data_IF_003676976209
#
_entry.id   IF_003676976209
#
_cell.length_a   1.000
_cell.length_b   1.000
_cell.length_c   1.000
_cell.angle_alpha   90.00
_cell.angle_beta   90.00
_cell.angle_gamma   90.00
#
_symmetry.space_group_name_H-M   'P 1'
#
loop_
_entity.id
_entity.type
_entity.pdbx_description
1 polymer ?
#
# COMPACT_ATOMS: atom_id res chain seq x y z
N UNK A 1 -0.66 -32.93 -2.31
CA UNK A 1 -1.07 -31.79 -0.58
C UNK A 1 0.08 -31.04 -1.49
N UNK A 2 -0.16 -29.27 -1.66
CA UNK A 2 0.84 -28.70 -2.01
C UNK A 2 1.71 -28.16 -0.82
N UNK A 3 1.97 -29.29 0.20
CA UNK A 3 2.47 -28.63 1.84
C UNK A 3 4.04 -28.57 1.41
N UNK A 4 4.88 -27.62 2.12
CA UNK A 4 5.97 -27.22 1.76
C UNK A 4 6.55 -27.04 3.60
N UNK A 5 7.70 -28.23 3.90
CA UNK A 5 8.66 -27.87 4.60
C UNK A 5 9.86 -27.22 4.76
N UNK A 6 9.42 -26.11 6.21
CA UNK A 6 10.90 -25.17 6.17
C UNK A 6 11.39 -25.72 7.32
N UNK A 7 12.53 -26.66 7.36
CA UNK A 7 13.60 -27.27 8.33
C UNK A 7 14.85 -26.32 9.14
N UNK A 8 14.58 -25.96 9.95
CA UNK A 8 15.57 -25.34 10.88
C UNK A 8 16.19 -25.48 11.91
N UNK A 9 17.37 -25.36 12.65
CA UNK A 9 17.93 -25.87 14.22
C UNK A 9 17.17 -25.22 15.17
N UNK A 10 16.79 -23.64 14.65
CA UNK A 10 16.05 -22.74 15.73
C UNK A 10 15.29 -22.14 15.19
N UNK A 11 13.95 -22.32 15.44
CA UNK A 11 12.35 -21.27 15.33
C UNK A 11 12.66 -20.18 15.98
N UNK A 12 12.96 -18.87 15.55
CA UNK A 12 12.76 -17.53 15.98
C UNK A 12 11.49 -17.00 15.49
N UNK A 13 11.35 -16.12 16.14
CA UNK A 13 9.90 -15.28 15.67
C UNK A 13 9.93 -14.61 14.52
N UNK A 14 10.61 -13.97 13.81
CA UNK A 14 11.34 -13.46 12.89
C UNK A 14 11.11 -14.60 11.38
N UNK A 15 12.12 -15.74 12.17
CA UNK A 15 11.40 -16.90 10.90
C UNK A 15 10.16 -17.16 10.69
N UNK A 16 10.06 -17.02 11.79
CA UNK A 16 8.26 -18.06 11.93
C UNK A 16 7.70 -17.08 10.83
N UNK A 17 7.23 -15.98 11.27
CA UNK A 17 6.64 -15.02 10.92
C UNK A 17 7.04 -14.64 9.25
N UNK A 18 8.32 -14.51 8.74
CA UNK A 18 8.25 -14.51 7.25
C UNK A 18 7.93 -15.79 6.69
N UNK A 19 7.99 -16.95 7.27
CA UNK A 19 7.71 -18.13 6.23
C UNK A 19 6.45 -18.13 6.27
N UNK A 20 5.90 -17.91 6.97
CA UNK A 20 4.19 -17.69 7.06
C UNK A 20 3.80 -16.95 6.18
N UNK A 21 4.37 -15.53 6.12
CA UNK A 21 4.35 -14.40 5.37
C UNK A 21 3.84 -14.48 3.61
N UNK A 22 5.35 -15.61 3.59
CA UNK A 22 5.30 -15.75 1.87
C UNK A 22 4.55 -17.71 1.67
N UNK A 23 4.23 -18.29 1.89
CA UNK A 23 3.76 -19.10 1.89
C UNK A 23 2.45 -19.26 2.10
N UNK A 24 2.14 -18.74 3.53
CA UNK A 24 0.69 -19.12 4.18
C UNK A 24 0.47 -20.43 5.02
N UNK A 25 -1.00 -20.71 5.34
CA UNK A 25 -1.32 -22.14 5.55
C UNK A 25 -0.38 -23.02 4.92
N UNK A 26 -0.10 -23.40 3.71
CA UNK A 26 0.41 -24.56 3.45
C UNK A 26 2.10 -25.10 3.72
N UNK A 27 2.71 -23.78 4.38
CA UNK A 27 4.06 -23.96 4.87
C UNK A 27 4.09 -24.62 6.07
N UNK A 28 4.77 -25.18 6.70
CA UNK A 28 5.11 -25.87 8.29
C UNK A 28 6.79 -25.83 8.14
N UNK A 29 6.87 -25.02 9.58
CA UNK A 29 7.97 -25.03 9.88
C UNK A 29 8.66 -26.07 11.31
N UNK A 30 8.95 -26.32 10.68
CA UNK A 30 9.87 -27.84 12.32
C UNK A 30 11.43 -27.51 12.46
N UNK A 31 12.01 -28.20 13.15
CA UNK A 31 13.22 -28.55 13.64
C UNK A 31 13.60 -29.31 14.03
N UNK A 32 12.86 -30.69 14.14
CA UNK A 32 12.93 -31.90 13.85
C UNK A 32 13.67 -32.62 12.72
N UNK A 33 14.59 -32.99 12.82
CA UNK A 33 15.40 -33.49 11.71
C UNK A 33 14.82 -35.07 11.08
N UNK A 34 14.44 -35.79 11.97
CA UNK A 34 13.68 -36.55 11.85
C UNK A 34 12.59 -36.77 10.94
N UNK A 35 11.79 -35.84 11.49
CA UNK A 35 10.16 -35.42 10.80
C UNK A 35 10.63 -35.13 9.25
N UNK A 36 12.07 -33.71 8.73
CA UNK A 36 11.99 -33.29 7.87
C UNK A 36 12.34 -34.03 6.94
N UNK A 37 13.06 -35.33 7.08
CA UNK A 37 13.94 -36.26 6.67
C UNK A 37 12.81 -37.42 6.24
N UNK A 38 11.62 -37.49 6.76
CA UNK A 38 10.47 -38.19 6.64
C UNK A 38 9.21 -37.27 5.78
N UNK A 39 9.63 -36.18 5.60
CA UNK A 39 8.31 -35.89 5.15
C UNK A 39 7.92 -35.85 3.80
N UNK A 40 6.75 -36.02 3.32
CA UNK A 40 6.46 -36.39 1.53
C UNK A 40 6.16 -35.27 1.27
N UNK A 41 6.88 -34.56 0.16
CA UNK A 41 7.31 -33.51 -0.02
C UNK A 41 8.21 -32.26 0.21
N UNK A 42 8.29 -30.93 -0.50
CA UNK A 42 9.45 -30.16 -0.99
C UNK A 42 10.32 -29.72 0.51
N UNK A 43 11.24 -29.76 1.01
CA UNK A 43 11.81 -29.48 2.32
C UNK A 43 13.14 -28.60 2.05
N UNK A 44 12.77 -27.04 2.08
CA UNK A 44 13.79 -26.44 2.11
C UNK A 44 14.62 -26.85 3.70
N UNK A 45 16.17 -26.86 3.49
CA UNK A 45 16.86 -26.57 4.48
C UNK A 45 17.61 -25.28 5.10
N UNK A 46 16.79 -24.74 5.89
CA UNK A 46 17.07 -23.64 6.23
C UNK A 46 18.17 -23.55 7.29
N UNK A 47 19.73 -24.53 7.09
CA UNK A 47 20.67 -24.01 8.06
C UNK A 47 22.19 -24.39 7.40
N UNK A 48 22.99 -24.45 8.10
CA UNK A 48 24.04 -24.40 7.54
C UNK A 48 24.62 -25.65 6.79
N UNK A 49 24.03 -26.56 7.35
CA UNK A 49 24.36 -28.40 7.44
C UNK A 49 23.97 -28.67 5.82
N UNK A 50 24.80 -29.32 5.74
CA UNK A 50 24.50 -29.98 3.88
C UNK A 50 23.66 -31.32 4.52
N UNK A 51 22.35 -31.53 4.38
CA UNK A 51 21.35 -32.48 4.79
C UNK A 51 20.87 -33.44 3.49
N UNK A 52 21.51 -34.41 2.90
CA UNK A 52 21.09 -35.44 2.05
C UNK A 52 19.37 -35.61 2.06
N UNK A 53 18.30 -35.43 1.23
CA UNK A 53 17.28 -36.07 1.23
C UNK A 53 16.15 -34.68 1.09
N UNK A 54 16.85 -33.57 1.58
CA UNK A 54 16.29 -32.19 1.71
C UNK A 54 16.20 -32.02 -0.17
N UNK A 55 15.72 -30.39 -0.46
CA UNK A 55 15.09 -30.09 -1.76
C UNK A 55 15.37 -29.02 -1.86
N UNK A 56 15.77 -28.07 -1.13
CA UNK A 56 16.58 -26.96 -2.09
C UNK A 56 17.63 -26.72 0.15
N UNK A 57 18.49 -26.34 0.40
CA UNK A 57 19.66 -25.44 1.14
C UNK A 57 19.23 -23.66 0.82
N UNK A 58 18.56 -23.52 1.84
CA UNK A 58 18.93 -21.81 1.84
C UNK A 58 20.28 -21.42 2.98
N UNK A 59 20.91 -20.76 2.83
CA UNK A 59 21.97 -20.49 4.21
C UNK A 59 21.63 -19.23 5.27
N UNK A 60 21.64 -19.55 6.35
CA UNK A 60 20.64 -18.53 6.99
C UNK A 60 22.41 -17.54 7.41
N UNK A 61 21.89 -16.11 7.30
CA UNK A 61 23.48 -15.14 7.82
C UNK A 61 22.83 -14.79 8.86
N UNK A 62 22.08 -15.01 9.95
CA UNK A 62 21.99 -14.71 10.79
C UNK A 62 21.13 -13.89 11.19
N UNK A 63 20.28 -12.51 10.45
CA UNK A 63 19.28 -11.44 10.52
C UNK A 63 18.29 -12.32 11.83
N UNK A 64 17.72 -13.17 11.16
CA UNK A 64 15.80 -14.18 11.88
C UNK A 64 16.64 -14.28 12.77
N UNK A 65 17.82 -14.66 13.56
CA UNK A 65 17.67 -14.83 14.87
C UNK A 65 18.39 -14.39 15.89
N UNK A 66 18.66 -12.79 15.47
CA UNK A 66 18.94 -11.64 16.17
C UNK A 66 17.13 -10.98 16.80
N UNK A 67 17.83 -10.31 18.09
CA UNK A 67 17.24 -9.43 18.96
C UNK A 67 17.41 -8.29 18.53
N UNK A 68 18.72 -7.71 18.71
CA UNK A 68 18.79 -6.45 17.87
C UNK A 68 18.24 -5.65 16.71
N UNK A 69 18.07 -4.39 16.81
CA UNK A 69 18.20 -3.93 15.83
C UNK A 69 19.27 -2.61 15.50
N UNK A 70 19.81 -2.89 14.44
CA UNK A 70 21.44 -2.54 13.94
C UNK A 70 21.58 -2.33 12.57
N UNK A 71 22.74 -1.52 12.24
CA UNK A 71 23.02 -1.16 10.71
C UNK A 71 23.89 -2.50 9.95
N UNK A 72 22.95 -2.76 9.00
CA UNK A 72 23.34 -3.98 8.08
C UNK A 72 23.85 -3.82 7.04
N UNK A 73 25.28 -3.95 7.21
CA UNK A 73 26.15 -3.85 5.28
C UNK A 73 25.43 -4.93 4.64
N UNK A 74 24.63 -4.08 3.42
CA UNK A 74 24.27 -5.66 2.60
C UNK A 74 25.25 -6.01 1.31
N UNK A 75 24.88 -6.91 1.22
CA UNK A 75 26.36 -7.39 -0.08
C UNK A 75 25.29 -7.47 -1.21
N UNK A 76 25.63 -6.38 -2.01
CA UNK A 76 24.37 -6.89 -3.18
C UNK A 76 24.77 -7.94 -4.29
N UNK A 77 24.52 -8.46 -4.80
CA UNK A 77 24.65 -9.24 -5.79
C UNK A 77 23.40 -9.67 -6.82
N UNK A 78 22.98 -10.52 -7.68
CA UNK A 78 22.11 -10.72 -8.80
C UNK A 78 21.54 -12.67 -8.68
N UNK A 79 20.70 -12.82 -8.37
CA UNK A 79 20.53 -13.78 -9.37
C UNK A 79 19.48 -14.28 -10.53
N UNK A 80 19.71 -14.54 -11.48
CA UNK A 80 18.58 -15.03 -12.42
C UNK A 80 17.97 -13.29 -12.61
N UNK A 81 18.80 -12.33 -13.05
CA UNK A 81 18.76 -10.22 -12.96
C UNK A 81 18.03 -9.78 -12.51
N UNK A 82 17.20 -10.98 -11.25
CA UNK A 82 17.07 -9.83 -10.19
C UNK A 82 17.74 -9.70 -8.63
N UNK A 83 18.05 -8.31 -8.46
CA UNK A 83 18.87 -7.93 -7.45
C UNK A 83 18.45 -8.76 -5.97
N UNK A 84 19.52 -9.15 -5.16
CA UNK A 84 19.90 -10.14 -3.96
C UNK A 84 20.64 -9.36 -3.24
N UNK A 85 20.77 -9.60 -2.25
CA UNK A 85 21.43 -9.42 -0.85
C UNK A 85 21.43 -10.28 -0.12
N UNK A 86 22.50 -10.48 1.08
CA UNK A 86 22.19 -11.45 1.92
C UNK A 86 22.93 -12.65 1.91
N UNK A 87 23.75 -12.72 0.51
CA UNK A 87 24.30 -14.00 -0.50
C UNK A 87 25.01 -14.69 0.05
N UNK A 88 25.00 -15.87 -0.26
CA UNK A 88 25.24 -17.25 0.89
C UNK A 88 25.79 -18.57 -0.37
N UNK A 89 26.51 -19.25 0.08
CA UNK A 89 26.73 -20.51 -0.58
C UNK A 89 25.71 -21.92 -0.70
N UNK A 90 24.68 -21.39 -1.16
CA UNK A 90 23.07 -21.89 -0.93
C UNK A 90 23.33 -22.89 -2.12
N UNK A 91 22.24 -23.71 -2.08
CA UNK A 91 21.24 -23.74 -3.80
C UNK A 91 20.79 -22.82 -4.09
N UNK A 92 20.24 -22.07 -3.51
CA UNK A 92 19.78 -20.52 -3.77
C UNK A 92 20.81 -19.60 -2.99
N UNK A 93 21.39 -18.44 -4.03
CA UNK A 93 22.71 -17.65 -3.30
C UNK A 93 22.62 -16.84 -2.91
N UNK A 94 21.37 -16.91 -2.02
CA UNK A 94 21.19 -15.52 -0.68
C UNK A 94 20.29 -16.27 0.32
N UNK A 95 20.49 -15.79 1.27
CA UNK A 95 19.27 -16.27 2.52
C UNK A 95 18.19 -15.50 2.17
N UNK A 96 17.35 -15.65 1.13
CA UNK A 96 16.07 -15.49 0.69
C UNK A 96 14.67 -14.84 2.12
N UNK A 97 15.04 -15.35 3.07
CA UNK A 97 14.23 -15.60 3.99
C UNK A 97 14.25 -13.77 4.76
N UNK A 98 16.16 -14.40 5.06
CA UNK A 98 16.29 -12.91 6.19
C UNK A 98 16.23 -11.50 5.11
N UNK A 99 16.52 -11.60 3.55
CA UNK A 99 16.29 -10.60 2.92
C UNK A 99 15.23 -10.22 2.53
N UNK A 100 14.30 -11.11 2.23
CA UNK A 100 12.43 -10.71 2.27
C UNK A 100 12.13 -10.26 3.75
N UNK A 101 12.42 -11.02 4.62
CA UNK A 101 11.88 -10.07 6.00
C UNK A 101 12.46 -8.32 5.95
N UNK A 102 13.80 -8.43 5.93
CA UNK A 102 14.43 -7.30 5.75
C UNK A 102 13.52 -5.80 4.69
N UNK A 103 12.91 -6.63 3.80
CA UNK A 103 12.08 -5.73 3.21
C UNK A 103 10.60 -5.68 3.63
N UNK A 104 9.74 -7.04 3.92
CA UNK A 104 8.57 -7.14 4.28
C UNK A 104 8.29 -6.03 6.02
N UNK A 105 9.33 -6.22 6.77
CA UNK A 105 9.12 -5.99 7.86
C UNK A 105 9.44 -4.18 7.99
N UNK A 106 9.76 -3.77 6.54
CA UNK A 106 10.72 -2.72 6.56
C UNK A 106 11.80 -2.23 7.57
N UNK A 107 12.48 -3.29 7.81
CA UNK A 107 13.83 -3.27 8.60
C UNK A 107 14.67 -1.62 9.05
N UNK A 108 14.85 -1.01 7.56
CA UNK A 108 15.56 0.11 7.04
C UNK A 108 14.94 1.12 7.98
N UNK A 109 13.92 1.22 7.91
CA UNK A 109 13.39 2.59 8.58
C UNK A 109 12.91 2.24 9.95
N UNK A 110 13.64 1.34 10.93
CA UNK A 110 14.27 1.26 12.34
C UNK A 110 15.32 1.69 12.45
N UNK A 111 16.21 2.44 11.71
CA UNK A 111 17.16 2.66 11.48
C UNK A 111 17.42 4.24 11.41
N UNK A 112 18.32 4.80 12.16
CA UNK A 112 18.28 6.59 11.80
C UNK A 112 18.82 6.30 10.34
N UNK A 113 17.66 7.44 9.96
CA UNK A 113 17.84 7.66 8.56
C UNK A 113 17.43 9.60 8.71
N UNK A 114 17.11 10.21 7.11
CA UNK A 114 16.58 11.02 6.79
C UNK A 114 15.36 11.21 6.45
N UNK A 115 14.57 12.24 7.03
CA UNK A 115 13.25 12.08 6.85
C UNK A 115 12.97 12.91 5.65
N UNK A 116 11.83 12.82 4.90
CA UNK A 116 11.10 13.81 3.74
C UNK A 116 10.51 14.74 4.25
N UNK A 117 10.59 16.18 3.18
CA UNK A 117 9.69 16.99 3.68
C UNK A 117 8.63 17.09 4.87
N UNK A 118 7.96 15.87 4.79
CA UNK A 118 6.84 15.49 5.02
C UNK A 118 7.07 14.39 6.37
N UNK A 119 8.32 14.54 6.79
CA UNK A 119 8.60 14.04 7.82
C UNK A 119 8.25 12.04 7.53
N UNK A 120 8.25 11.64 6.37
CA UNK A 120 8.17 10.30 6.14
C UNK A 120 9.74 9.54 5.58
N UNK A 121 9.54 7.86 5.73
CA UNK A 121 10.61 7.73 5.33
C UNK A 121 10.79 8.13 3.61
N UNK A 122 12.18 8.42 3.44
CA UNK A 122 12.51 8.87 2.07
C UNK A 122 12.91 7.80 1.03
N UNK A 123 12.29 7.66 -0.26
CA UNK A 123 12.71 6.44 -0.99
C UNK A 123 14.15 6.66 -0.92
N UNK A 124 14.71 7.41 -1.11
CA UNK A 124 16.47 7.38 -1.69
C UNK A 124 16.56 6.95 -0.69
N UNK A 125 16.46 6.44 0.66
CA UNK A 125 17.49 5.50 1.86
C UNK A 125 17.15 4.16 1.83
N UNK A 126 15.98 4.05 0.63
CA UNK A 126 16.03 2.51 0.59
C UNK A 126 16.75 2.04 -0.53
N UNK A 127 16.81 0.92 0.32
CA UNK A 127 17.89 -0.09 -0.08
C UNK A 127 17.35 -0.29 -1.74
N UNK A 128 15.82 -0.57 -2.06
CA UNK A 128 14.77 -0.52 -3.24
C UNK A 128 15.42 0.46 -4.10
N UNK A 129 15.59 1.62 -3.70
CA UNK A 129 16.05 2.92 -4.75
C UNK A 129 17.67 2.67 -5.22
N UNK A 130 18.70 2.84 -4.03
CA UNK A 130 19.57 2.42 -4.25
C UNK A 130 20.50 1.26 -5.32
N UNK A 131 19.67 -0.25 -4.92
CA UNK A 131 20.25 -1.07 -6.42
C UNK A 131 19.13 -1.24 -6.81
N UNK A 132 18.00 -0.13 -7.42
CA UNK A 132 17.51 -0.24 -8.72
C UNK A 132 16.43 -0.85 -8.88
N UNK A 133 15.50 -1.64 -7.96
CA UNK A 133 14.11 -2.39 -8.08
C UNK A 133 13.27 -1.73 -6.81
N UNK A 134 12.89 -0.77 -6.86
CA UNK A 134 12.06 0.18 -6.56
C UNK A 134 10.42 -0.06 -7.57
N UNK A 135 10.52 -0.35 -8.89
CA UNK A 135 9.66 -0.77 -9.72
C UNK A 135 9.43 -2.47 -9.65
N UNK A 136 10.16 -3.21 -8.92
CA UNK A 136 9.77 -4.70 -8.34
C UNK A 136 9.05 -4.94 -7.89
N UNK A 137 7.98 -5.99 -7.91
CA UNK A 137 7.29 -7.04 -6.53
C UNK A 137 8.89 -7.80 -6.26
N UNK A 138 9.46 -7.80 -5.56
CA UNK A 138 11.06 -8.16 -6.12
C UNK A 138 10.80 -9.45 -4.73
N UNK A 139 10.63 -9.97 -3.94
CA UNK A 139 9.96 -10.63 -3.20
C UNK A 139 9.52 -11.62 -4.14
N UNK A 140 7.96 -10.99 -4.00
CA UNK A 140 7.77 -11.93 -5.12
C UNK A 140 8.28 -12.77 -6.54
N UNK A 141 8.72 -12.05 -6.89
CA UNK A 141 9.35 -12.49 -8.01
C UNK A 141 10.58 -13.71 -7.60
N UNK A 142 11.39 -13.43 -6.57
CA UNK A 142 12.29 -14.59 -5.83
C UNK A 142 11.41 -15.58 -5.50
N UNK A 143 9.82 -15.37 -4.58
CA UNK A 143 9.12 -16.90 -4.39
C UNK A 143 9.05 -17.83 -6.24
N UNK A 144 9.10 -16.96 -7.09
CA UNK A 144 8.65 -17.69 -8.67
C UNK A 144 9.75 -17.93 -8.88
N UNK A 145 11.05 -17.51 -8.71
CA UNK A 145 12.16 -18.57 -8.73
C UNK A 145 12.62 -19.73 -7.91
N UNK A 146 12.21 -19.41 -6.75
CA UNK A 146 12.14 -20.33 -5.66
C UNK A 146 11.04 -21.74 -6.19
N UNK A 147 10.19 -21.20 -6.22
CA UNK A 147 8.88 -22.56 -6.66
C UNK A 147 9.26 -23.10 -7.92
N UNK A 148 10.01 -22.58 -8.92
CA UNK A 148 10.16 -23.44 -10.07
C UNK A 148 11.95 -24.19 -10.19
N UNK A 149 12.83 -23.77 -8.89
CA UNK A 149 14.01 -24.43 -8.60
C UNK A 149 13.49 -25.85 -7.72
N UNK A 150 12.28 -25.86 -7.11
CA UNK A 150 11.44 -26.82 -6.66
C UNK A 150 10.72 -27.75 -7.27
N UNK A 151 9.99 -27.26 -8.24
CA UNK A 151 9.62 -27.81 -9.07
C UNK A 151 10.68 -28.80 -10.15
N UNK A 152 11.96 -28.75 -10.43
CA UNK A 152 12.87 -29.65 -10.89
C UNK A 152 12.52 -30.96 -9.91
N UNK A 153 11.83 -30.62 -8.29
CA UNK A 153 12.29 -32.19 -7.97
C UNK A 153 11.50 -32.64 -7.37
N UNK A 154 10.21 -31.70 -7.50
CA UNK A 154 8.64 -32.27 -7.39
C UNK A 154 7.77 -31.75 -8.11
N UNK A 155 7.61 -32.24 -9.51
CA UNK A 155 7.22 -31.69 -11.03
C UNK A 155 5.57 -31.20 -10.59
N UNK A 156 4.77 -32.14 -9.34
CA UNK A 156 3.32 -31.71 -9.24
C UNK A 156 3.23 -30.82 -8.24
N UNK A 157 4.41 -30.08 -7.60
CA UNK A 157 4.14 -29.15 -6.21
C UNK A 157 4.00 -28.02 -7.16
N UNK A 158 3.03 -26.83 -6.17
CA UNK A 158 2.81 -25.67 -6.78
C UNK A 158 3.05 -24.80 -4.97
N UNK A 159 3.13 -23.86 -5.12
CA UNK A 159 3.18 -23.04 -3.44
C UNK A 159 1.11 -22.37 -4.26
N UNK A 160 0.32 -22.77 -2.92
CA UNK A 160 -0.37 -21.45 -3.37
C UNK A 160 -0.34 -20.63 -3.94
N UNK A 161 -0.46 -20.22 -4.78
CA UNK A 161 -0.89 -19.00 -5.64
C UNK A 161 -2.21 -18.30 -5.56
N UNK A 162 -2.00 -16.79 -4.76
CA UNK A 162 -3.42 -16.27 -4.70
C UNK A 162 -4.24 -15.74 -6.10
N UNK A 163 -4.95 -15.36 -6.51
CA UNK A 163 -5.66 -14.94 -7.94
C UNK A 163 -5.58 -13.49 -7.63
N UNK A 164 -4.86 -13.37 -8.74
CA UNK A 164 -4.95 -12.06 -9.12
C UNK A 164 -6.04 -10.86 -8.92
N UNK A 165 -6.04 -10.08 -8.79
CA UNK A 165 -6.93 -8.92 -8.10
C UNK A 165 -7.04 -7.12 -8.26
N UNK A 166 -7.82 -6.61 -8.77
CA UNK A 166 -8.11 -4.93 -9.04
C UNK A 166 -9.13 -4.86 -7.85
N UNK A 167 -8.09 -3.74 -7.48
CA UNK A 167 -8.90 -3.37 -6.41
C UNK A 167 -8.81 -1.82 -6.11
N UNK A 168 -9.93 -0.88 -6.91
CA UNK A 168 -9.25 0.85 -7.08
C UNK A 168 -9.89 1.43 -5.58
N UNK A 169 -8.56 2.47 -5.24
CA UNK A 169 -9.18 2.65 -4.15
C UNK A 169 -9.07 4.31 -4.78
N UNK A 170 -9.95 5.63 -3.38
CA UNK A 170 -10.12 6.68 -3.45
C UNK A 170 -9.57 7.39 -2.02
N UNK A 171 -8.81 8.36 -2.31
CA UNK A 171 -8.78 9.54 -1.52
C UNK A 171 -9.85 10.45 -1.76
N UNK A 172 -10.44 11.21 -0.72
CA UNK A 172 -11.15 12.11 -0.76
C UNK A 172 -10.89 13.45 -0.41
N UNK A 173 -9.86 13.64 -0.70
CA UNK A 173 -9.09 15.11 0.23
C UNK A 173 -9.82 16.12 -0.45
N UNK A 174 -10.78 16.12 -1.51
CA UNK A 174 -11.48 17.73 -1.93
C UNK A 174 -12.86 16.83 -2.51
N UNK A 175 -13.33 16.56 -1.31
CA UNK A 175 -15.07 16.19 -1.73
C UNK A 175 -16.09 16.59 -2.71
N UNK A 176 -15.96 18.31 -2.57
CA UNK A 176 -16.13 19.62 -3.31
C UNK A 176 -15.36 20.63 -3.32
N UNK A 177 -15.46 21.23 -4.40
CA UNK A 177 -14.60 22.43 -5.22
C UNK A 177 -15.49 23.89 -4.64
N UNK A 178 -16.47 23.72 -4.65
CA UNK A 178 -17.52 25.11 -4.08
C UNK A 178 -18.57 24.78 -2.83
N UNK A 179 -19.22 23.76 -3.16
CA UNK A 179 -20.42 23.64 -2.25
C UNK A 179 -19.89 22.94 -0.77
N UNK A 180 -20.41 23.07 0.12
CA UNK A 180 -20.53 22.87 1.34
C UNK A 180 -19.26 23.56 1.97
N UNK A 181 -17.94 24.30 1.27
CA UNK A 181 -17.46 25.30 1.85
C UNK A 181 -18.39 26.42 2.53
N UNK A 182 -18.06 27.24 3.21
CA UNK A 182 -18.21 28.20 4.37
C UNK A 182 -18.82 29.52 3.04
N UNK A 183 -19.48 30.44 3.79
CA UNK A 183 -19.99 30.95 2.69
C UNK A 183 -19.29 32.20 2.52
N UNK A 184 -18.14 32.78 3.40
CA UNK A 184 -17.45 34.08 3.69
C UNK A 184 -16.24 33.54 2.96
N UNK A 185 -16.05 32.29 3.16
CA UNK A 185 -14.54 31.91 2.05
C UNK A 185 -14.88 31.39 0.35
N UNK A 186 -16.17 31.25 0.15
CA UNK A 186 -16.66 31.43 -1.41
C UNK A 186 -16.56 32.65 -1.49
N UNK A 187 -17.35 33.93 -0.97
CA UNK A 187 -17.40 35.24 -1.26
C UNK A 187 -15.77 35.71 -1.48
N UNK A 188 -15.51 35.50 -0.21
CA UNK A 188 -13.64 36.20 -0.65
C UNK A 188 -13.00 35.60 -1.61
N UNK A 189 -12.92 34.61 -1.92
CA UNK A 189 -12.89 33.67 -2.84
C UNK A 189 -13.35 34.84 -4.57
N UNK A 190 -14.95 34.47 -4.57
CA UNK A 190 -15.38 35.40 -5.94
C UNK A 190 -14.27 36.76 -5.79
N UNK A 191 -14.97 37.12 -4.71
CA UNK A 191 -14.23 38.92 -5.01
C UNK A 191 -12.75 38.50 -5.38
N UNK A 192 -11.74 38.09 -5.05
CA UNK A 192 -10.94 37.77 -5.28
C UNK A 192 -10.13 37.20 -6.81
N UNK A 193 -10.75 36.22 -6.75
CA UNK A 193 -10.82 35.48 -8.62
C UNK A 193 -11.49 36.74 -9.62
N UNK A 194 -12.53 37.29 -9.03
CA UNK A 194 -12.98 38.61 -9.99
C UNK A 194 -11.54 39.69 -10.42
N UNK A 195 -11.50 39.84 -9.15
CA UNK A 195 -10.05 41.12 -9.19
C UNK A 195 -8.97 40.78 -10.19
N UNK A 196 -8.53 39.12 -10.03
CA UNK A 196 -7.17 38.57 -10.98
C UNK A 196 -8.15 38.24 -11.73
N UNK A 197 -9.09 38.55 -12.65
CA UNK A 197 -9.34 38.57 -14.07
C UNK A 197 -10.35 36.97 -14.31
N UNK A 198 -10.00 36.04 -13.22
CA UNK A 198 -10.87 34.96 -13.61
C UNK A 198 -12.36 34.11 -13.70
N UNK A 199 -12.59 34.89 -15.15
CA UNK A 199 -14.10 35.21 -15.50
C UNK A 199 -14.92 33.75 -15.10
N UNK A 200 -14.12 33.20 -15.59
CA UNK A 200 -14.46 31.35 -15.59
C UNK A 200 -14.36 30.78 -14.71
N UNK A 201 -13.58 30.52 -13.20
CA UNK A 201 -13.93 30.25 -12.40
C UNK A 201 -15.32 31.27 -11.49
N UNK A 202 -15.34 32.39 -11.98
CA UNK A 202 -16.92 33.03 -11.01
C UNK A 202 -17.43 32.67 -11.90
N UNK A 203 -17.85 32.43 -13.28
CA UNK A 203 -19.28 32.56 -13.64
C UNK A 203 -19.73 30.21 -13.74
N UNK A 204 -18.57 29.71 -13.63
CA UNK A 204 -18.40 28.51 -12.96
C UNK A 204 -19.32 28.14 -11.63
N UNK A 205 -18.53 28.96 -10.67
CA UNK A 205 -19.18 28.98 -8.98
C UNK A 205 -20.41 29.28 -9.00
N UNK A 206 -20.79 30.95 -9.95
CA UNK A 206 -22.24 30.64 -9.90
C UNK A 206 -23.35 29.81 -10.46
N UNK A 207 -22.59 29.15 -11.27
CA UNK A 207 -23.65 28.26 -12.15
C UNK A 207 -23.70 26.57 -11.10
N UNK A 208 -22.54 26.31 -10.52
CA UNK A 208 -22.62 25.46 -9.37
C UNK A 208 -23.95 26.12 -8.57
N UNK A 209 -23.38 26.80 -7.96
CA UNK A 209 -24.68 27.86 -6.55
C UNK A 209 -26.69 27.63 -7.38
N UNK A 210 -26.36 28.23 -8.50
CA UNK A 210 -27.55 27.86 -9.23
C UNK A 210 -28.30 26.59 -9.23
N UNK A 211 -27.55 25.35 -9.49
CA UNK A 211 -27.51 24.49 -9.70
C UNK A 211 -27.89 24.09 -11.06
N UNK A 212 -27.06 25.06 -12.22
CA UNK A 212 -26.87 25.15 -13.51
C UNK A 212 -25.51 23.81 -14.09
N UNK A 213 -24.89 23.45 -13.29
CA UNK A 213 -24.22 23.02 -13.30
C UNK A 213 -23.62 22.15 -11.92
N UNK A 214 -23.37 20.73 -11.99
CA UNK A 214 -22.77 20.19 -11.24
C UNK A 214 -21.27 20.52 -10.43
N UNK A 215 -21.41 20.55 -9.54
CA UNK A 215 -19.98 20.89 -8.61
C UNK A 215 -18.97 19.58 -9.29
N UNK A 216 -17.26 20.68 -9.74
CA UNK A 216 -16.64 19.55 -10.59
C UNK A 216 -15.83 18.62 -9.85
N UNK A 217 -15.67 18.57 -8.48
CA UNK A 217 -15.56 17.34 -7.78
C UNK A 217 -16.20 16.37 -7.45
N UNK A 218 -17.64 16.53 -7.46
CA UNK A 218 -19.10 15.61 -7.46
C UNK A 218 -19.00 14.89 -7.95
N UNK A 219 -17.79 13.46 -8.45
CA UNK A 219 -17.51 12.88 -9.30
C UNK A 219 -18.02 11.41 -9.04
N UNK A 220 -18.69 11.09 -8.23
CA UNK A 220 -19.05 10.01 -7.09
C UNK A 220 -19.96 9.18 -8.34
N UNK A 221 -21.02 10.47 -8.86
CA UNK A 221 -22.20 8.88 -9.73
C UNK A 221 -21.16 8.50 -10.70
N UNK A 222 -20.49 9.54 -11.48
CA UNK A 222 -19.55 8.65 -12.63
C UNK A 222 -18.61 7.34 -12.40
N UNK A 223 -18.07 8.07 -11.29
CA UNK A 223 -17.45 6.47 -10.26
C UNK A 223 -18.14 5.29 -9.92
N UNK A 224 -19.46 5.34 -9.41
CA UNK A 224 -20.18 4.39 -9.52
C UNK A 224 -20.79 3.97 -10.16
N UNK A 225 -20.68 4.56 -11.53
CA UNK A 225 -21.53 4.17 -13.29
C UNK A 225 -20.16 3.04 -13.39
N UNK A 226 -18.89 3.68 -13.66
CA UNK A 226 -17.79 2.69 -14.21
C UNK A 226 -17.21 1.42 -13.01
N UNK A 227 -17.53 1.50 -11.71
CA UNK A 227 -17.88 0.40 -10.73
C UNK A 227 -18.68 -0.78 -11.33
N UNK A 228 -20.24 0.36 -11.32
CA UNK A 228 -20.79 -1.04 -12.03
C UNK A 228 -20.94 -1.82 -13.53
N UNK A 229 -19.95 -0.95 -13.94
CA UNK A 229 -19.77 -1.37 -15.78
C UNK A 229 -18.84 -2.63 -15.25
N UNK A 230 -17.87 -2.52 -14.59
CA UNK A 230 -16.83 -3.27 -14.54
C UNK A 230 -16.38 -4.33 -13.39
N UNK A 231 -17.72 -4.34 -12.86
CA UNK A 231 -17.97 -5.38 -11.06
C UNK A 231 -16.70 -5.15 -10.51
N UNK A 232 -16.66 -3.69 -10.00
CA UNK A 232 -15.55 -3.60 -8.95
C UNK A 232 -15.78 -3.20 -7.73
N UNK A 233 -15.04 -3.38 -6.58
CA UNK A 233 -15.08 -3.41 -5.36
C UNK A 233 -14.31 -2.30 -4.88
N UNK A 234 -14.57 -1.08 -4.70
CA UNK A 234 -13.38 -0.24 -4.72
C UNK A 234 -13.73 0.53 -3.23
N UNK A 235 -12.31 1.12 -2.62
CA UNK A 235 -12.26 1.20 -1.05
C UNK A 235 -12.29 2.96 -1.60
N UNK A 236 -13.39 3.19 -0.55
CA UNK A 236 -13.15 5.04 -0.18
C UNK A 236 -12.43 5.38 1.00
N UNK A 237 -11.17 6.05 1.11
CA UNK A 237 -10.87 7.07 2.47
C UNK A 237 -11.50 8.32 2.31
N UNK A 238 -11.83 8.48 3.45
CA UNK A 238 -12.39 9.93 3.74
C UNK A 238 -11.85 10.51 4.54
N UNK A 239 -11.18 11.77 4.81
CA UNK A 239 -10.54 12.74 5.59
C UNK A 239 -12.00 13.64 5.74
N UNK A 240 -12.18 13.84 7.04
CA UNK A 240 -12.97 14.32 8.03
C UNK A 240 -12.20 15.07 9.33
N UNK A 241 -11.15 16.08 8.57
CA UNK A 241 -10.48 16.81 9.11
C UNK A 241 -11.34 17.90 9.94
N UNK A 242 -11.44 18.04 11.38
CA UNK A 242 -12.40 19.75 12.47
C UNK A 242 -10.99 20.80 11.64
N UNK A 243 -9.70 20.81 11.90
CA UNK A 243 -8.97 21.51 11.78
C UNK A 243 -8.87 21.64 10.29
N UNK A 244 -9.28 22.78 9.62
CA UNK A 244 -8.85 22.22 8.28
C UNK A 244 -7.64 23.38 8.11
N UNK A 245 -6.45 23.23 8.37
CA UNK A 245 -5.48 24.05 7.97
C UNK A 245 -3.98 23.51 7.16
N UNK A 246 -3.50 24.02 6.39
CA UNK A 246 -2.59 23.57 5.89
C UNK A 246 -3.00 22.25 4.80
N UNK A 247 -2.80 21.17 4.69
CA UNK A 247 -2.91 20.52 3.49
C UNK A 247 -4.34 19.76 3.56
N UNK A 248 -4.99 20.06 4.40
CA UNK A 248 -6.40 19.46 4.89
C UNK A 248 -7.53 20.36 4.34
N UNK A 249 -7.84 19.56 2.61
CA UNK A 249 -8.19 21.04 1.95
C UNK A 249 -10.24 20.85 1.87
N UNK A 250 -10.76 19.54 2.86
CA UNK A 250 -12.20 18.97 2.39
C UNK A 250 -12.55 20.35 3.25
N UNK A 251 -14.46 20.56 2.79
CA UNK A 251 -15.50 20.88 3.53
C UNK A 251 -15.57 20.78 4.70
N UNK A 252 -15.92 21.35 5.48
CA UNK A 252 -16.03 21.19 7.23
C UNK A 252 -17.09 20.15 7.14
N UNK A 253 -16.36 18.76 7.78
CA UNK A 253 -16.75 17.17 8.05
C UNK A 253 -18.45 16.87 8.56
N UNK A 254 -18.74 18.41 9.29
CA UNK A 254 -20.24 18.22 9.66
C UNK A 254 -21.08 19.20 9.30
N UNK A 255 -21.03 19.33 7.85
CA UNK A 255 -21.94 19.92 6.84
C UNK A 255 -23.08 18.76 6.48
N UNK A 256 -24.15 19.26 6.19
CA UNK A 256 -24.87 18.14 5.53
C UNK A 256 -24.42 17.79 4.54
N UNK A 257 -24.05 17.90 3.61
CA UNK A 257 -23.20 17.53 2.47
C UNK A 257 -22.00 16.05 2.48
N UNK A 258 -21.11 16.71 3.46
CA UNK A 258 -20.35 15.53 3.73
C UNK A 258 -21.06 14.73 4.54
N UNK A 259 -21.83 14.66 5.00
CA UNK A 259 -22.58 13.66 6.25
C UNK A 259 -23.69 13.07 5.06
N UNK A 260 -24.48 13.46 4.05
CA UNK A 260 -24.74 12.42 3.02
C UNK A 260 -23.72 12.05 1.97
N UNK A 261 -22.92 12.70 1.42
CA UNK A 261 -21.49 12.13 1.00
C UNK A 261 -20.97 10.44 1.42
N UNK A 262 -20.64 10.60 2.56
CA UNK A 262 -20.38 9.21 3.37
C UNK A 262 -21.46 8.61 3.44
N UNK A 263 -22.56 8.86 3.83
CA UNK A 263 -23.74 8.14 3.77
C UNK A 263 -23.95 7.38 2.63
N UNK A 264 -24.51 7.82 1.26
CA UNK A 264 -24.16 7.84 0.48
C UNK A 264 -22.81 6.03 -0.25
N UNK A 265 -22.02 6.47 0.20
CA UNK A 265 -20.78 5.98 -0.76
C UNK A 265 -20.55 4.89 0.11
N UNK A 266 -20.81 4.42 1.62
CA UNK A 266 -20.79 3.76 2.68
C UNK A 266 -22.15 2.53 2.59
N UNK A 267 -23.25 3.39 2.09
CA UNK A 267 -24.34 2.27 1.56
C UNK A 267 -23.73 1.37 0.52
N UNK A 268 -23.10 1.57 -0.47
CA UNK A 268 -22.17 0.52 -1.76
C UNK A 268 -21.20 -0.26 -1.51
N UNK A 269 -20.24 0.88 -1.06
CA UNK A 269 -19.01 0.45 -0.88
C UNK A 269 -18.03 0.24 0.43
N UNK A 270 -16.79 -0.24 0.70
CA UNK A 270 -16.37 -0.15 1.50
C UNK A 270 -15.74 1.05 1.86
N UNK A 271 -15.72 1.73 3.81
CA UNK A 271 -14.66 2.70 3.45
C UNK A 271 -14.00 2.60 4.67
N UNK A 272 -12.91 3.66 4.55
CA UNK A 272 -11.72 4.03 5.52
C UNK A 272 -11.70 5.01 6.01
N UNK A 273 -10.91 5.40 6.93
CA UNK A 273 -10.67 6.88 7.68
C UNK A 273 -9.02 7.36 6.53
N UNK A 274 -9.51 8.22 6.61
CA UNK A 274 -8.22 9.49 5.92
C UNK A 274 -7.64 9.98 6.76
N UNK A 275 -7.01 9.82 7.98
CA UNK A 275 -7.02 10.49 9.29
C UNK A 275 -6.02 11.98 9.00
N UNK A 276 -6.50 13.39 9.12
CA UNK A 276 -6.03 14.22 8.88
C UNK A 276 -4.22 14.57 9.00
N UNK A 277 -3.73 15.32 8.69
CA UNK A 277 -2.14 16.08 8.87
C UNK A 277 -1.93 15.84 10.72
N UNK A 278 -3.34 16.52 11.24
CA UNK A 278 -3.24 17.03 13.04
C UNK A 278 -3.00 15.43 13.60
N UNK A 279 -3.58 14.78 13.28
CA UNK A 279 -3.70 13.51 13.66
C UNK A 279 -2.53 12.36 13.91
N UNK A 280 -1.45 12.79 13.11
CA UNK A 280 -0.18 12.23 13.35
C UNK A 280 0.12 12.58 14.42
N UNK A 281 -0.16 14.10 15.14
CA UNK A 281 0.47 14.46 16.24
C UNK A 281 -0.17 14.62 17.26
N UNK A 282 -1.70 14.58 17.47
CA UNK A 282 -2.69 14.15 18.55
C UNK A 282 -3.82 13.03 18.46
N UNK A 283 -3.17 12.01 19.30
CA UNK A 283 -4.08 10.60 19.13
C UNK A 283 -5.65 10.99 19.83
N UNK A 284 -6.05 12.05 20.33
CA UNK A 284 -7.43 12.34 20.34
C UNK A 284 -8.47 12.69 19.53
N UNK A 285 -7.51 13.37 18.13
CA UNK A 285 -8.10 13.91 16.88
C UNK A 285 -8.25 12.31 15.81
N UNK A 286 -7.50 11.76 15.73
CA UNK A 286 -7.57 10.42 15.33
C UNK A 286 -9.10 9.90 15.78
N UNK A 287 -9.06 9.63 17.18
CA UNK A 287 -10.36 8.90 17.62
C UNK A 287 -11.75 9.64 17.42
N UNK A 288 -11.36 11.33 17.16
CA UNK A 288 -12.59 11.82 17.32
C UNK A 288 -13.04 11.35 15.73
N UNK A 289 -12.22 11.73 14.68
CA UNK A 289 -12.19 11.63 13.33
C UNK A 289 -12.74 10.12 12.81
N UNK A 290 -11.71 9.44 13.76
CA UNK A 290 -12.82 8.04 13.27
C UNK A 290 -14.54 7.77 13.85
N UNK A 291 -14.06 7.87 15.23
CA UNK A 291 -15.63 7.95 15.47
C UNK A 291 -16.76 8.77 14.73
N UNK A 292 -15.90 9.76 13.88
CA UNK A 292 -17.49 10.86 12.97
C UNK A 292 -17.62 9.94 12.16
N UNK A 293 -16.70 9.24 11.04
CA UNK A 293 -16.83 8.39 9.93
C UNK A 293 -17.50 7.38 10.58
N UNK A 294 -17.93 6.44 12.02
CA UNK A 294 -18.49 5.32 12.26
C UNK A 294 -19.90 5.75 12.47
N UNK A 295 -20.16 7.53 12.90
CA UNK A 295 -21.56 7.54 13.00
C UNK A 295 -22.28 7.93 11.72
N UNK A 296 -21.00 8.52 10.44
CA UNK A 296 -21.81 8.71 9.50
C UNK A 296 -21.82 7.00 8.49
N UNK A 297 -21.37 6.35 8.45
CA UNK A 297 -21.41 5.10 7.76
C UNK A 297 -22.02 4.13 8.71
N UNK A 298 -23.03 4.36 9.32
CA UNK A 298 -23.19 3.31 10.60
C UNK A 298 -22.79 1.69 10.45
N UNK A 299 -21.50 2.04 10.67
CA UNK A 299 -20.32 0.65 10.76
C UNK A 299 -19.16 0.91 11.32
N UNK A 300 -18.85 -0.30 11.89
CA UNK A 300 -17.40 -0.14 12.51
C UNK A 300 -16.12 0.45 11.48
N UNK A 301 -15.08 1.31 11.86
CA UNK A 301 -14.16 1.54 10.91
C UNK A 301 -13.02 1.09 11.53
N UNK A 302 -12.48 0.13 10.73
CA UNK A 302 -11.42 -0.70 10.97
C UNK A 302 -10.13 -0.81 9.93
N UNK A 303 -10.43 0.22 8.38
CA UNK A 303 -9.33 0.40 7.95
C UNK A 303 -8.96 1.89 7.64
N UNK A 304 -7.65 2.15 7.18
CA UNK A 304 -7.07 3.45 7.35
C UNK A 304 -5.86 3.69 6.33
N UNK A 305 -5.88 5.08 5.61
CA UNK A 305 -4.65 5.74 4.68
C UNK A 305 -4.36 6.45 5.16
N UNK A 306 -3.40 6.90 6.37
CA UNK A 306 -2.43 8.07 6.34
C UNK A 306 -2.78 9.36 4.71
N UNK A 307 -2.91 10.59 5.59
CA UNK A 307 -3.32 11.73 4.72
C UNK A 307 -1.55 12.00 4.58
N UNK A 308 -1.39 12.26 3.08
CA UNK A 308 0.10 12.26 2.38
C UNK A 308 1.01 11.16 2.75
N UNK A 309 0.12 9.60 3.07
CA UNK A 309 1.27 8.62 3.62
C UNK A 309 2.15 9.23 4.87
N UNK A 310 1.85 9.80 5.33
CA UNK A 310 2.69 9.91 6.88
C UNK A 310 2.25 9.07 7.96
N UNK A 311 3.50 8.30 7.32
CA UNK A 311 3.85 6.79 7.71
C UNK A 311 5.20 6.75 8.65
N UNK A 312 5.27 6.96 9.67
CA UNK A 312 6.39 6.89 11.12
C UNK A 312 6.06 5.76 11.63
N UNK A 313 7.04 4.58 11.23
CA UNK A 313 7.54 3.23 12.49
C UNK A 313 8.01 3.49 13.55
N UNK A 314 8.01 2.63 14.70
CA UNK A 314 6.43 2.08 14.43
C UNK A 314 5.01 2.42 15.40
N UNK A 315 5.27 4.01 15.43
CA UNK A 315 4.41 4.87 16.18
C UNK A 315 3.50 5.03 15.25
N UNK A 316 3.00 5.20 14.07
CA UNK A 316 1.91 5.29 13.49
C UNK A 316 0.79 3.99 13.77
N UNK A 317 1.46 3.31 13.36
CA UNK A 317 0.97 2.07 13.46
C UNK A 317 0.76 0.88 14.46
N UNK A 318 1.18 1.53 15.92
CA UNK A 318 0.94 1.41 16.95
C UNK A 318 -0.31 2.38 17.54
N UNK A 319 -0.74 3.48 17.11
CA UNK A 319 -1.92 4.40 17.37
C UNK A 319 -2.85 3.80 16.78
N UNK A 320 -3.13 3.53 15.59
CA UNK A 320 -3.55 2.54 14.38
C UNK A 320 -4.29 1.55 15.51
N UNK A 321 -3.89 0.82 15.67
CA UNK A 321 -3.99 -0.75 16.60
C UNK A 321 -4.95 -0.30 18.06
N UNK A 322 -4.21 0.65 18.64
CA UNK A 322 -4.41 1.54 19.86
C UNK A 322 -6.16 2.24 19.94
N UNK A 323 -5.97 2.38 18.99
CA UNK A 323 -7.84 2.91 18.72
C UNK A 323 -8.86 1.76 17.83
N UNK A 324 -8.07 0.76 17.65
CA UNK A 324 -8.70 -0.51 16.81
C UNK A 324 -9.00 -0.20 15.30
N UNK A 325 -7.91 0.08 14.67
CA UNK A 325 -7.39 -0.30 13.43
C UNK A 325 -7.51 -1.14 13.35
N UNK A 326 -7.43 -2.56 12.09
CA UNK A 326 -7.40 -3.80 11.79
C UNK A 326 -6.59 -3.61 10.31
N UNK A 327 -6.80 -2.99 9.52
CA UNK A 327 -5.89 -2.66 8.50
C UNK A 327 -5.48 -0.77 7.67
N UNK A 328 -4.00 -1.02 7.52
CA UNK A 328 -3.55 0.04 7.28
C UNK A 328 -3.21 -0.11 5.58
N UNK A 329 -3.36 1.09 5.03
CA UNK A 329 -3.48 1.48 3.05
C UNK A 329 -2.23 2.08 3.00
N UNK A 330 -1.18 2.34 3.87
CA UNK A 330 -0.16 3.49 3.63
C UNK A 330 1.07 3.45 3.43
N UNK A 331 1.35 2.21 3.22
CA UNK A 331 2.62 1.13 2.77
C UNK A 331 2.99 1.65 1.65
N UNK A 332 3.08 2.68 0.80
CA UNK A 332 3.82 2.85 -0.31
C UNK A 332 4.73 4.32 -0.09
N UNK A 333 5.41 4.49 -1.24
CA UNK A 333 6.04 6.12 -1.23
C UNK A 333 5.10 7.02 -1.87
N UNK A 334 5.51 8.10 -1.51
CA UNK A 334 4.83 9.54 -1.47
C UNK A 334 5.31 10.26 -2.50
N UNK A 335 6.40 9.90 -3.22
CA UNK A 335 7.25 10.41 -3.86
C UNK A 335 7.78 9.93 -5.50
N UNK A 336 7.62 8.55 -5.48
CA UNK A 336 7.60 8.05 -6.36
C UNK A 336 6.88 6.77 -6.93
N UNK A 337 6.28 6.54 -7.63
CA UNK A 337 5.62 5.05 -7.83
C UNK A 337 6.59 3.81 -7.69
N UNK A 338 5.85 2.60 -7.11
CA UNK A 338 6.85 1.72 -6.66
C UNK A 338 6.56 0.86 -5.76
N UNK A 339 6.91 -0.48 -5.03
CA UNK A 339 6.81 -1.31 -4.47
C UNK A 339 7.61 -1.08 -3.08
N UNK A 340 7.32 -0.05 -2.05
CA UNK A 340 8.11 0.15 -0.52
C UNK A 340 8.11 -1.31 0.08
N UNK A 341 7.10 -1.96 0.32
CA UNK A 341 7.68 -3.55 0.89
C UNK A 341 8.27 -4.28 0.00
N UNK A 342 8.82 -3.90 -1.50
CA UNK A 342 8.79 -5.06 -2.27
C UNK A 342 7.72 -6.38 -2.37
N UNK A 343 6.53 -5.91 -1.77
CA UNK A 343 5.19 -7.17 -2.15
C UNK A 343 4.39 -6.37 -2.61
N UNK A 344 3.53 -7.59 -3.11
CA UNK A 344 1.58 -7.28 -3.45
C UNK A 344 0.83 -7.70 -2.74
N UNK A 345 0.88 -8.66 -1.87
CA UNK A 345 -0.13 -9.04 -1.24
C UNK A 345 -0.08 -8.32 0.35
N UNK A 346 -1.61 -8.60 1.34
CA UNK A 346 -1.77 -8.03 2.14
C UNK A 346 -0.75 -8.93 3.52
N UNK A 347 -0.11 -8.63 4.30
CA UNK A 347 1.07 -8.58 5.52
C UNK A 347 0.28 -8.49 6.69
N UNK A 348 0.47 -8.82 7.80
CA UNK A 348 0.73 -8.39 9.14
C UNK A 348 1.86 -7.67 9.57
N UNK A 349 1.82 -6.62 9.68
CA UNK A 349 2.68 -5.87 10.42
C UNK A 349 3.41 -6.64 11.41
N UNK A 350 4.92 -6.49 10.91
CA UNK A 350 5.85 -6.78 12.45
C UNK A 350 6.55 -5.90 13.35
N UNK A 351 6.05 -5.73 14.68
CA UNK A 351 6.63 -4.71 15.46
C UNK A 351 8.21 -5.08 15.85
N UNK A 352 9.03 -4.53 14.78
CA UNK A 352 10.48 -4.54 15.02
C UNK A 352 11.14 -4.80 16.45
N UNK A 353 10.75 -3.52 17.04
CA UNK A 353 11.61 -3.95 18.47
C UNK A 353 10.65 -4.48 19.38
N UNK A 354 9.59 -4.65 19.19
CA UNK A 354 9.10 -5.72 20.15
C UNK A 354 9.17 -7.50 19.80
N UNK A 355 9.66 -7.28 18.73
CA UNK A 355 10.20 -8.51 17.87
C UNK A 355 8.81 -9.66 17.66
N UNK A 356 7.76 -8.92 17.34
CA UNK A 356 6.82 -9.97 17.19
C UNK A 356 5.84 -9.44 16.30
N UNK A 357 5.44 -10.25 15.10
CA UNK A 357 3.70 -9.97 14.65
C UNK A 357 2.75 -9.43 15.41
N UNK A 358 1.74 -8.23 15.00
CA UNK A 358 0.33 -7.85 14.84
C UNK A 358 -0.31 -8.34 14.50
N UNK A 359 -1.55 -7.71 15.31
CA UNK A 359 -2.70 -8.41 14.30
C UNK A 359 -3.12 -6.76 13.36
N UNK A 360 -2.67 -6.17 13.05
CA UNK A 360 -2.26 -4.64 11.67
C UNK A 360 -2.31 -5.74 10.38
N UNK A 361 -3.24 -5.74 9.53
CA UNK A 361 -2.97 -6.17 8.02
C UNK A 361 -2.65 -4.76 7.55
N UNK A 362 -1.42 -4.91 6.80
CA UNK A 362 -0.85 -3.79 5.85
C UNK A 362 -1.22 -4.28 4.32
N UNK A 363 -1.94 -3.71 3.69
CA UNK A 363 -1.94 -3.59 2.18
C UNK A 363 -1.04 -2.38 1.26
N UNK A 364 -0.09 -3.07 0.86
CA UNK A 364 0.86 -2.30 0.07
C UNK A 364 0.17 -2.05 -1.18
N UNK A 365 0.52 -1.05 -1.67
CA UNK A 365 0.28 -0.42 -3.21
C UNK A 365 1.43 0.38 -3.89
N UNK A 366 1.24 -0.02 -4.78
CA UNK A 366 2.80 1.02 -5.86
C UNK A 366 2.46 1.87 -6.76
N UNK A 367 0.67 2.35 -6.85
CA UNK A 367 0.95 3.93 -7.73
C UNK A 367 0.08 4.83 -7.50
N UNK A 368 0.22 5.72 -7.04
CA UNK A 368 -0.78 7.56 -7.07
C UNK A 368 -0.90 7.97 -7.89
N UNK A 369 -2.01 8.36 -8.38
CA UNK A 369 -2.01 9.47 -9.57
C UNK A 369 -1.20 10.94 -8.97
N UNK A 370 -1.08 11.67 -7.60
CA UNK A 370 -0.44 12.68 -7.04
C UNK A 370 0.64 11.88 -6.64
N UNK A 371 1.68 11.39 -7.41
CA UNK A 371 3.01 10.95 -7.10
C UNK A 371 3.16 11.25 -8.75
N UNK A 372 2.59 10.18 -9.72
CA UNK A 372 2.48 10.61 -11.36
C UNK A 372 2.65 12.51 -11.37
N UNK A 373 1.80 12.72 -11.19
CA UNK A 373 0.86 14.22 -10.91
C UNK A 373 2.24 15.54 -10.75
N UNK A 374 2.54 15.58 -9.42
CA UNK A 374 3.48 16.39 -8.37
C UNK A 374 4.97 16.08 -8.58
N UNK A 375 5.33 15.04 -7.88
CA UNK A 375 6.65 13.99 -7.73
C UNK A 375 7.53 13.39 -8.90
N UNK A 376 6.50 13.37 -10.04
CA UNK A 376 7.60 12.85 -10.99
C UNK A 376 7.34 13.43 -12.04
N UNK A 377 5.98 14.29 -12.34
CA UNK A 377 5.38 15.12 -13.26
C UNK A 377 5.47 14.58 -14.58
N UNK A 378 5.01 13.41 -14.72
CA UNK A 378 4.47 12.86 -15.85
C UNK A 378 3.56 13.40 -16.36
N UNK A 379 3.59 13.55 -18.11
CA UNK A 379 2.51 13.70 -18.92
C UNK A 379 1.40 12.27 -19.01
N UNK A 380 0.49 12.82 -19.48
CA UNK A 380 -0.44 11.51 -19.27
C UNK A 380 -0.44 9.98 -20.41
N UNK A 381 0.44 10.41 -21.29
CA UNK A 381 0.58 9.65 -22.39
C UNK A 381 2.04 8.63 -21.28
N UNK A 382 3.24 9.13 -20.35
CA UNK A 382 3.93 8.21 -19.53
C UNK A 382 3.17 8.15 -18.25
N UNK A 383 2.61 8.53 -17.60
CA UNK A 383 1.62 8.12 -16.34
C UNK A 383 0.75 7.12 -16.75
N UNK A 384 0.13 6.72 -18.07
CA UNK A 384 -0.37 5.55 -18.67
C UNK A 384 0.16 4.38 -19.14
N UNK A 385 1.61 4.65 -19.62
CA UNK A 385 2.28 3.67 -19.65
C UNK A 385 3.03 3.14 -18.11
N UNK A 386 3.73 3.94 -17.23
CA UNK A 386 3.87 3.44 -15.72
C UNK A 386 2.78 2.97 -15.08
N UNK A 387 1.26 3.06 -15.09
CA UNK A 387 -0.38 2.63 -14.42
C UNK A 387 -0.04 1.36 -14.82
N UNK A 388 -0.13 0.97 -16.37
CA UNK A 388 0.24 -0.47 -16.75
C UNK A 388 0.89 -1.84 -16.92
N UNK A 389 2.35 -0.65 -16.95
CA UNK A 389 3.73 -1.61 -15.96
C UNK A 389 3.62 -2.18 -14.75
N UNK A 390 3.49 -1.02 -13.91
CA UNK A 390 3.01 -1.50 -13.02
C UNK A 390 2.14 -2.71 -12.61
N UNK A 391 0.37 -2.45 -13.53
CA UNK A 391 -0.69 -3.37 -12.87
C UNK A 391 0.18 -4.78 -13.81
N UNK A 392 0.91 -5.05 -14.68
CA UNK A 392 1.07 -6.22 -15.50
C UNK A 392 2.41 -7.23 -14.92
N UNK A 393 3.23 -6.63 -13.98
CA UNK A 393 3.77 -7.07 -12.83
C UNK A 393 3.41 -7.42 -11.57
N UNK A 394 2.18 -6.65 -11.21
CA UNK A 394 1.40 -7.35 -10.08
C UNK A 394 1.08 -8.16 -10.32
N UNK A 395 -0.06 -8.29 -11.72
CA UNK A 395 -0.59 -9.72 -12.58
C UNK A 395 0.27 -10.48 -12.50
N UNK A 396 1.40 -10.46 -12.91
CA UNK A 396 2.11 -11.56 -13.38
C UNK A 396 2.80 -12.60 -11.88
N UNK A 397 2.70 -12.00 -10.66
CA UNK A 397 2.76 -12.69 -9.48
C UNK A 397 1.40 -13.17 -8.70
N UNK A 398 0.27 -13.06 -9.61
CA UNK A 398 -0.91 -12.99 -9.08
C UNK A 398 -1.55 -12.21 -7.52
N UNK A 399 -1.06 -10.93 -7.60
CA UNK A 399 -1.13 -10.24 -6.76
C UNK A 399 -2.32 -9.42 -6.34
N UNK A 400 -2.22 -8.14 -5.37
CA UNK A 400 -3.44 -7.28 -5.18
C UNK A 400 -3.14 -6.02 -5.79
N UNK A 401 -3.63 -5.67 -6.45
CA UNK A 401 -2.95 -4.34 -7.64
C UNK A 401 -4.35 -3.22 -6.74
N UNK A 402 -4.05 -2.39 -6.48
CA UNK A 402 -4.60 -1.64 -5.94
C UNK A 402 -4.01 -0.11 -5.94
N UNK A 403 -4.44 0.92 -7.17
CA UNK A 403 -4.09 1.87 -7.53
C UNK A 403 -4.69 3.06 -6.64
N UNK A 404 -4.06 4.38 -6.39
CA UNK A 404 -5.30 5.14 -5.48
C UNK A 404 -5.00 6.34 -6.53
N UNK A 405 -6.18 6.29 -6.77
CA UNK A 405 -6.92 7.69 -7.04
C UNK A 405 -7.40 8.69 -6.26
N UNK A 406 -7.13 10.39 -6.95
CA UNK A 406 -7.99 11.92 -5.60
C UNK A 406 -9.24 12.02 -6.57
N UNK A 407 -10.35 12.02 -6.37
CA UNK A 407 -11.27 12.62 -6.58
C UNK A 407 -11.09 13.43 -7.49
N UNK A 408 -10.51 14.29 -7.26
CA UNK A 408 -10.58 15.25 -7.72
C UNK A 408 -9.20 15.46 -8.79
N UNK A 409 -8.84 14.76 -9.45
CA UNK A 409 -8.31 14.83 -10.34
C UNK A 409 -8.97 13.84 -11.50
N UNK A 410 -10.28 13.31 -11.46
CA UNK A 410 -10.93 12.84 -12.11
C UNK A 410 -12.13 13.26 -12.46
N UNK A 411 -11.37 15.11 -12.59
CA UNK A 411 -12.89 15.90 -13.16
C UNK A 411 -13.13 15.93 -14.60
N UNK A 412 -13.90 16.82 -14.79
CA UNK A 412 -14.36 16.87 -16.46
C UNK A 412 -13.33 18.66 -16.67
N UNK A 413 -12.83 19.02 -15.73
CA UNK A 413 -11.89 20.58 -16.08
C UNK A 413 -10.59 19.77 -16.39
N UNK A 414 -10.89 21.33 -17.68
CA UNK A 414 -9.91 20.84 -18.86
C UNK A 414 -8.02 20.64 -18.31
N UNK A 415 -7.46 20.61 -16.85
CA UNK A 415 -6.46 20.75 -16.36
C UNK A 415 -6.88 18.89 -16.23
N UNK A 416 -7.50 18.56 -15.79
CA UNK A 416 -8.03 17.04 -15.55
C UNK A 416 -8.40 15.53 -16.04
N UNK A 417 -9.34 16.58 -17.17
CA UNK A 417 -9.72 15.54 -18.52
C UNK A 417 -9.43 14.54 -18.54
N UNK A 418 -7.63 14.85 -18.86
CA UNK A 418 -6.47 13.72 -19.30
C UNK A 418 -6.51 12.80 -18.44
N UNK A 419 -6.21 12.76 -17.04
CA UNK A 419 -6.20 11.88 -16.27
C UNK A 419 -7.22 10.96 -15.83
N UNK A 420 -8.61 11.82 -15.82
CA UNK A 420 -9.84 11.31 -15.87
C UNK A 420 -10.11 9.94 -17.02
N UNK A 421 -9.78 10.42 -18.50
CA UNK A 421 -9.59 9.33 -19.73
C UNK A 421 -8.74 8.46 -19.42
N UNK A 422 -7.58 8.66 -19.06
CA UNK A 422 -6.67 7.90 -18.58
C UNK A 422 -7.52 6.69 -17.64
N UNK A 423 -7.84 6.95 -16.45
CA UNK A 423 -8.52 6.15 -15.59
C UNK A 423 -9.12 5.23 -16.11
N UNK A 424 -10.57 5.81 -16.95
CA UNK A 424 -11.00 5.05 -17.75
C UNK A 424 -10.61 4.46 -18.45
N UNK A 425 -9.79 4.52 -19.38
CA UNK A 425 -9.31 3.91 -20.33
C UNK A 425 -8.29 2.31 -19.71
N UNK A 426 -8.00 2.58 -18.54
CA UNK A 426 -7.08 1.66 -17.77
C UNK A 426 -7.90 0.61 -17.46
N UNK A 427 -9.28 1.06 -16.54
CA UNK A 427 -10.55 0.30 -16.03
C UNK A 427 -11.28 -0.47 -17.54
N UNK A 428 -11.50 0.37 -18.53
CA UNK A 428 -11.68 -0.26 -19.35
C UNK A 428 -11.38 -1.85 -20.50
N UNK A 429 -9.77 -1.94 -19.82
CA UNK A 429 -8.89 -2.58 -20.43
C UNK A 429 -8.51 -3.81 -19.65
N UNK A 430 -8.51 -3.20 -18.30
CA UNK A 430 -8.25 -4.25 -17.22
C UNK A 430 -9.21 -4.72 -15.95
N UNK A 431 -10.65 -4.05 -16.07
CA UNK A 431 -11.39 -3.96 -15.32
C UNK A 431 -12.33 -4.67 -15.34
#
# INVERSE_FOLDING_TARGET
>A
MSRLLVYTQHISPRLRYIVYTLFGDDALLGSDLAEALAFDGPVINYSRDILPGTSCRIVPKGLLQEQSIHGIELDPGQWQDMPIFFQTAGDIPFDLFAAAFYLISRYEEYLPHEADHYGRYAHTNSTAYQLNFLQRPLVNEWLQALELHLQQLYPHWRAAQPVFYLKPSYDIDMAYRYRHHAPFRNIAAFFRDLLQGKFETVLERAQVYSGRQQDPNDVYDWLHQLHQEHALEPLYFFLLAEKRKGVDKNPDPFTPGMRQLVQSIAAQYATGIHPSWQSGDDEQVLEREKRLLAYYSGRPVTASRQHYLRLTLPHTYRRLLDVGIQADYSMAYGTVNGFRASWTLPFFWYDLEKDMQTSLLIYPFCYMDSTAIFWERLTIDEAAVELETLYQRVRRVNGLFMPVFHNHFLTEQQEWIGWRQLYQDFLERNG
#
